data_IF_419766366624
#
_entry.id   IF_419766366624
#
_cell.length_a   1.000
_cell.length_b   1.000
_cell.length_c   1.000
_cell.angle_alpha   90.00
_cell.angle_beta   90.00
_cell.angle_gamma   90.00
#
_symmetry.space_group_name_H-M   'P 1'
#
loop_
_entity.id
_entity.type
_entity.pdbx_description
1 polymer ?
#
# COMPACT_ATOMS: atom_id res chain seq x y z
N UNK A 1 -1.31 14.46 -21.89
CA UNK A 1 -0.90 14.73 -20.29
C UNK A 1 -1.49 13.32 -19.44
N UNK A 2 -1.16 13.50 -18.28
CA UNK A 2 -0.73 12.20 -17.21
C UNK A 2 -2.51 12.92 -16.53
N UNK A 3 -3.52 12.17 -16.25
CA UNK A 3 -4.14 12.01 -15.61
C UNK A 3 -3.55 12.23 -14.22
N UNK A 4 -4.64 13.38 -13.53
CA UNK A 4 -4.32 13.34 -11.72
C UNK A 4 -5.32 12.28 -11.09
N UNK A 5 -4.33 11.94 -10.20
CA UNK A 5 -4.69 10.69 -9.41
C UNK A 5 -4.91 10.91 -8.31
N UNK A 6 -6.17 10.27 -7.67
CA UNK A 6 -6.60 10.55 -6.21
C UNK A 6 -7.09 10.13 -5.12
N UNK A 7 -6.71 10.51 -4.00
CA UNK A 7 -6.82 9.35 -3.22
C UNK A 7 -8.15 8.74 -2.66
N UNK A 8 -8.63 7.53 -1.32
CA UNK A 8 -9.54 7.61 -1.46
C UNK A 8 -10.45 8.48 -0.48
N UNK A 9 -10.34 9.75 -0.40
CA UNK A 9 -11.17 11.00 0.47
C UNK A 9 -10.92 11.95 -0.74
N UNK A 10 -11.36 11.54 -2.00
CA UNK A 10 -11.65 12.38 -3.42
C UNK A 10 -10.38 13.55 -3.75
N UNK A 11 -9.17 14.06 -2.71
CA UNK A 11 -8.43 14.78 -2.86
C UNK A 11 -7.13 14.29 -3.60
N UNK A 12 -6.37 15.26 -4.16
CA UNK A 12 -5.21 14.54 -4.72
C UNK A 12 -4.00 13.93 -3.80
N UNK A 13 -3.79 12.48 -4.93
CA UNK A 13 -2.94 11.83 -4.11
C UNK A 13 -1.76 12.07 -3.84
N UNK A 14 -1.28 11.83 -2.03
CA UNK A 14 0.22 12.38 -1.60
C UNK A 14 1.21 11.40 -1.90
N UNK A 15 2.40 11.11 -1.32
CA UNK A 15 3.82 10.46 -1.63
C UNK A 15 3.36 9.90 -0.40
N UNK A 16 3.59 8.28 -0.91
CA UNK A 16 3.35 7.45 0.03
C UNK A 16 4.66 7.27 0.36
N UNK A 17 6.47 7.25 -0.29
CA UNK A 17 7.75 6.73 0.26
C UNK A 17 8.43 7.10 -1.29
N UNK A 18 9.71 7.91 -0.28
CA UNK A 18 10.74 7.94 -1.59
C UNK A 18 11.75 6.85 -0.85
N UNK A 19 12.08 6.58 -0.17
CA UNK A 19 12.85 5.97 0.86
C UNK A 19 12.59 4.79 1.76
N UNK A 20 11.76 3.63 1.42
CA UNK A 20 11.77 2.84 0.11
C UNK A 20 11.15 3.77 -0.89
N UNK A 21 11.96 3.69 -2.08
CA UNK A 21 11.23 4.25 -3.13
C UNK A 21 10.06 3.17 -3.43
N UNK A 22 8.48 3.54 -3.46
CA UNK A 22 7.42 2.45 -3.71
C UNK A 22 6.74 2.72 -4.75
N UNK A 23 5.54 2.27 -5.44
CA UNK A 23 5.14 2.38 -6.10
C UNK A 23 4.77 1.41 -7.51
N UNK A 24 3.70 1.45 -8.39
CA UNK A 24 3.62 0.52 -9.47
C UNK A 24 4.92 1.25 -10.74
N UNK A 25 4.83 2.64 -10.43
CA UNK A 25 5.50 3.25 -11.51
C UNK A 25 7.25 3.59 -10.39
N UNK A 26 7.29 3.68 -9.45
CA UNK A 26 8.16 3.57 -8.51
C UNK A 26 8.83 4.93 -8.60
N UNK A 27 7.38 6.10 -8.36
CA UNK A 27 7.19 7.21 -8.39
C UNK A 27 6.86 7.53 -6.97
N UNK A 28 7.14 6.94 -5.52
CA UNK A 28 6.69 7.51 -4.79
C UNK A 28 5.17 7.27 -4.28
N UNK A 29 4.56 7.26 -5.05
CA UNK A 29 3.18 7.57 -4.66
C UNK A 29 2.32 5.92 -5.28
N UNK A 30 1.33 5.89 -4.87
CA UNK A 30 0.56 5.05 -5.06
C UNK A 30 -0.34 4.77 -6.05
N UNK A 31 -0.01 5.55 -7.50
CA UNK A 31 -0.12 5.66 -8.71
C UNK A 31 -0.76 4.38 -8.83
N UNK A 32 -1.46 4.11 -10.10
CA UNK A 32 -2.07 2.86 -10.22
C UNK A 32 -2.48 2.76 -12.00
N UNK A 33 -2.70 2.16 -12.90
CA UNK A 33 -3.19 2.21 -14.19
C UNK A 33 -3.81 0.39 -14.44
N UNK A 34 -4.54 0.44 -15.84
CA UNK A 34 -5.30 -0.75 -15.73
C UNK A 34 -3.58 -2.48 -16.10
N UNK A 35 -2.46 -1.88 -15.79
CA UNK A 35 -1.52 -2.50 -15.88
C UNK A 35 -1.37 -3.54 -15.18
N UNK A 36 -1.98 -2.51 -13.91
CA UNK A 36 -1.60 -2.96 -12.13
C UNK A 36 -2.59 -3.98 -11.68
N UNK A 37 -1.90 -5.33 -12.02
CA UNK A 37 -3.08 -5.97 -12.22
C UNK A 37 -3.74 -6.70 -10.75
N UNK A 38 -2.32 -6.49 -9.54
CA UNK A 38 -2.67 -6.07 -8.06
C UNK A 38 -3.24 -4.80 -7.40
N UNK A 39 -3.06 -4.19 -7.94
CA UNK A 39 -3.61 -2.65 -7.92
C UNK A 39 -2.97 -2.53 -6.28
N UNK A 40 -1.38 -1.95 -6.87
CA UNK A 40 -0.58 -1.80 -5.86
C UNK A 40 -1.03 -0.21 -5.55
N UNK A 41 -1.92 0.12 -4.57
CA UNK A 41 -2.54 1.24 -3.94
C UNK A 41 -3.01 1.70 -2.81
N UNK A 42 -2.46 0.78 -1.91
CA UNK A 42 -2.66 1.19 -0.50
C UNK A 42 -1.46 1.40 0.58
N UNK A 43 -1.32 2.70 0.75
CA UNK A 43 0.04 3.28 0.93
C UNK A 43 0.21 2.77 2.46
N UNK A 44 0.44 1.56 2.77
CA UNK A 44 0.67 0.71 4.57
C UNK A 44 2.20 1.45 5.22
N UNK A 45 1.63 1.45 6.15
CA UNK A 45 3.30 1.80 7.46
C UNK A 45 3.24 0.07 7.99
N UNK A 46 3.94 -0.50 7.35
CA UNK A 46 4.07 -2.05 7.33
C UNK A 46 4.64 -1.87 8.47
N UNK A 47 4.67 -3.47 9.29
CA UNK A 47 4.49 -3.88 10.94
C UNK A 47 5.31 -4.97 10.46
N UNK A 48 6.46 -5.59 11.64
CA UNK A 48 6.49 -6.52 11.81
C UNK A 48 5.72 -7.85 11.55
N UNK A 49 4.45 -7.68 12.44
CA UNK A 49 3.45 -8.65 12.24
C UNK A 49 3.15 -8.70 11.12
N UNK A 50 2.74 -7.55 10.03
CA UNK A 50 2.43 -7.82 9.14
C UNK A 50 3.06 -8.39 7.74
N UNK A 51 4.53 -8.04 8.41
CA UNK A 51 5.57 -8.24 7.41
C UNK A 51 5.56 -9.79 7.42
N UNK A 52 5.77 -10.40 8.49
CA UNK A 52 5.84 -11.75 8.92
C UNK A 52 4.47 -12.57 8.48
N UNK A 53 3.41 -11.48 8.63
CA UNK A 53 2.14 -12.87 8.21
C UNK A 53 2.43 -12.86 6.15
N UNK A 54 3.12 -11.76 5.47
CA UNK A 54 3.34 -11.63 4.39
C UNK A 54 3.71 -12.90 4.01
N UNK A 55 5.23 -12.83 4.35
CA UNK A 55 6.05 -14.11 4.29
C UNK A 55 5.79 -15.38 4.41
N UNK A 56 4.99 -15.69 5.44
CA UNK A 56 4.00 -17.02 6.13
C UNK A 56 3.20 -17.34 4.64
N UNK A 57 2.04 -16.06 4.55
CA UNK A 57 1.13 -16.48 3.65
C UNK A 57 1.89 -16.13 1.88
N UNK A 58 3.13 -16.36 1.98
CA UNK A 58 3.65 -16.64 0.31
C UNK A 58 4.14 -14.88 -0.46
N UNK A 59 4.04 -14.16 0.26
CA UNK A 59 4.62 -12.58 -0.16
C UNK A 59 5.75 -12.17 0.39
N UNK A 60 6.60 -12.15 0.64
CA UNK A 60 8.08 -11.81 1.12
C UNK A 60 8.26 -10.69 0.67
N UNK A 61 8.07 -9.85 1.44
CA UNK A 61 8.51 -7.93 1.38
C UNK A 61 9.15 -8.12 2.52
N UNK A 62 10.10 -9.08 3.05
CA UNK A 62 11.30 -8.62 3.85
C UNK A 62 12.65 -9.01 3.06
N UNK A 63 12.67 -9.96 2.04
CA UNK A 63 13.80 -10.14 1.63
C UNK A 63 14.34 -9.25 0.38
N UNK A 64 15.27 -8.39 0.07
CA UNK A 64 15.60 -7.52 -0.54
C UNK A 64 15.79 -8.34 -2.03
N UNK A 65 15.48 -7.68 -2.83
CA UNK A 65 15.82 -8.18 -4.48
C UNK A 65 16.24 -6.99 -5.36
N UNK A 66 17.54 -6.88 -5.03
CA UNK A 66 18.57 -6.02 -6.24
C UNK A 66 18.12 -5.42 -7.06
N UNK A 67 18.09 -6.85 -7.96
CA UNK A 67 17.74 -6.84 -9.09
C UNK A 67 16.42 -5.88 -9.70
N UNK A 68 15.45 -5.98 -8.79
CA UNK A 68 14.20 -5.50 -9.39
C UNK A 68 14.59 -3.88 -8.95
N UNK A 69 15.66 -4.01 -7.64
CA UNK A 69 15.16 -2.66 -6.95
C UNK A 69 14.66 -2.02 -5.55
N UNK A 70 14.52 -3.16 -5.09
CA UNK A 70 13.84 -3.88 -4.00
C UNK A 70 14.63 -3.63 -2.67
N UNK A 71 14.70 -3.28 -1.70
CA UNK A 71 15.65 -3.23 -0.62
C UNK A 71 15.36 -3.97 0.28
N UNK A 72 14.15 -4.64 0.64
CA UNK A 72 13.13 -5.26 1.41
C UNK A 72 12.62 -4.52 2.39
N UNK A 73 12.05 -4.85 3.15
CA UNK A 73 10.72 -3.53 4.04
C UNK A 73 11.05 -4.02 5.42
N UNK A 74 10.97 -3.22 6.61
CA UNK A 74 11.31 -3.64 7.95
C UNK A 74 10.16 -2.59 8.32
N UNK A 75 9.95 -2.63 9.42
CA UNK A 75 8.97 -2.33 10.41
C UNK A 75 9.12 -0.52 10.47
N UNK A 76 7.83 0.30 10.14
CA UNK A 76 8.17 1.44 10.12
C UNK A 76 8.02 1.93 8.82
N UNK A 77 8.63 1.23 7.72
CA UNK A 77 8.56 1.80 6.54
C UNK A 77 7.24 1.58 5.45
N UNK A 78 6.95 2.71 4.39
CA UNK A 78 6.02 2.99 3.92
C UNK A 78 6.33 2.34 2.26
N UNK A 79 4.80 1.43 2.36
CA UNK A 79 5.10 1.12 1.21
C UNK A 79 3.46 1.00 0.25
N UNK A 80 3.76 0.91 -1.25
CA UNK A 80 1.77 0.78 -2.14
C UNK A 80 1.93 -0.73 -1.97
N UNK A 81 1.13 -1.27 -0.98
CA UNK A 81 0.52 -2.82 -0.99
C UNK A 81 -0.44 -2.68 -2.32
N UNK A 82 -0.33 -4.12 -2.58
CA UNK A 82 -1.88 -4.76 -3.58
C UNK A 82 -2.82 -4.79 -2.61
N UNK A 83 -3.64 -3.68 -3.16
CA UNK A 83 -5.09 -3.89 -2.23
C UNK A 83 -5.64 -5.49 -1.90
N UNK A 84 -6.03 -6.00 -2.64
CA UNK A 84 -5.90 -7.82 -2.88
C UNK A 84 -5.62 -8.02 -1.66
N UNK A 85 -4.14 -8.38 -1.29
CA UNK A 85 -3.32 -9.18 -0.44
C UNK A 85 -3.72 -7.70 0.89
N UNK A 86 -3.77 -6.67 1.15
CA UNK A 86 -4.32 -5.88 2.18
C UNK A 86 -5.64 -6.28 2.84
N UNK A 87 -6.22 -6.50 1.57
CA UNK A 87 -7.75 -7.07 1.83
C UNK A 87 -8.11 -8.54 2.74
N UNK A 88 -6.64 -9.53 2.42
CA UNK A 88 -6.39 -10.83 2.83
C UNK A 88 -6.01 -10.48 4.51
N UNK A 89 -5.42 -9.40 4.57
CA UNK A 89 -5.03 -9.49 5.51
C UNK A 89 -5.23 -8.62 6.85
N UNK A 90 -6.44 -8.12 6.20
CA UNK A 90 -7.28 -7.68 7.41
C UNK A 90 -8.37 -8.96 8.02
N UNK A 91 -8.74 -9.93 6.78
CA UNK A 91 -9.47 -11.15 6.96
C UNK A 91 -8.61 -11.95 8.01
N UNK A 92 -7.20 -11.94 7.56
CA UNK A 92 -6.77 -12.30 8.75
C UNK A 92 -6.10 -11.88 10.22
N UNK A 93 -6.75 -10.96 10.33
CA UNK A 93 -6.56 -10.05 11.21
C UNK A 93 -5.32 -9.46 11.57
N UNK A 94 -4.66 -9.46 10.09
CA UNK A 94 -2.68 -8.97 10.18
C UNK A 94 -2.64 -7.45 9.64
N UNK A 95 -3.94 -6.84 9.51
CA UNK A 95 -3.89 -5.63 9.18
C UNK A 95 -3.13 -4.35 9.29
N UNK A 96 -1.80 -3.77 8.82
CA UNK A 96 -1.32 -2.80 9.53
C UNK A 96 -2.04 -1.06 9.34
N UNK A 97 -1.42 -0.41 9.92
CA UNK A 97 -1.55 1.20 9.54
C UNK A 97 -1.17 1.80 8.11
N UNK A 98 -2.52 2.28 7.83
CA UNK A 98 -2.07 3.28 6.18
C UNK A 98 -2.87 4.53 6.55
N UNK A 99 -2.09 4.77 5.80
CA UNK A 99 -2.38 6.87 5.10
C UNK A 99 -3.95 6.47 4.45
N UNK A 100 -4.63 6.89 4.75
CA UNK A 100 -6.10 7.53 3.33
C UNK A 100 -5.42 8.44 2.77
N UNK A 101 -4.95 9.46 3.06
CA UNK A 101 -4.10 10.24 2.19
C UNK A 101 -3.33 9.82 0.73
N UNK A 102 -2.58 8.73 1.06
CA UNK A 102 -1.86 8.22 0.13
C UNK A 102 -2.08 7.06 -0.47
N UNK A 103 -3.63 6.51 0.12
CA UNK A 103 -4.01 5.23 -0.74
C UNK A 103 -4.85 5.56 -1.83
N UNK A 104 -4.67 5.49 -2.87
CA UNK A 104 -5.44 5.81 -3.94
C UNK A 104 -6.97 5.10 -4.44
N UNK A 105 -7.67 5.84 -4.80
CA UNK A 105 -9.29 5.80 -4.83
C UNK A 105 -9.51 4.39 -5.46
N UNK A 106 -8.69 3.66 -6.13
CA UNK A 106 -8.97 2.25 -7.21
C UNK A 106 -9.36 1.30 -5.58
N UNK A 107 -9.05 1.53 -4.34
CA UNK A 107 -8.57 0.60 -3.37
C UNK A 107 -10.17 0.00 -2.96
N UNK A 108 -11.27 1.51 -3.02
CA UNK A 108 -12.41 1.54 -2.66
C UNK A 108 -12.58 0.22 -4.07
N UNK A 109 -12.80 0.11 -4.58
CA UNK A 109 -13.35 -1.55 -5.56
C UNK A 109 -13.02 -2.78 -4.61
N UNK A 110 -12.27 -2.85 -4.01
CA UNK A 110 -11.92 -3.97 -3.48
C UNK A 110 -12.08 -3.73 -1.50
N UNK A 111 -12.06 -2.90 -1.09
CA UNK A 111 -11.99 -2.49 0.41
C UNK A 111 -12.87 -1.18 0.53
N UNK A 112 -14.17 -1.25 1.53
CA UNK A 112 -15.13 0.02 2.05
C UNK A 112 -14.38 0.66 2.67
N UNK A 113 -14.15 2.04 2.33
CA UNK A 113 -14.17 2.88 3.38
C UNK A 113 -14.16 3.48 4.78
N UNK A 114 -15.05 2.80 5.02
CA UNK A 114 -15.15 2.10 6.75
C UNK A 114 -14.33 1.66 7.40
N UNK A 115 -13.87 0.38 6.36
CA UNK A 115 -13.18 -0.68 6.84
C UNK A 115 -11.66 0.00 6.48
N UNK A 116 -11.07 0.66 5.94
CA UNK A 116 -9.92 1.56 5.94
C UNK A 116 -9.51 2.23 6.86
N UNK A 117 -10.89 3.03 7.25
CA UNK A 117 -10.83 4.06 8.30
C UNK A 117 -10.28 3.54 9.80
N UNK A 118 -10.60 2.13 9.59
CA UNK A 118 -9.94 1.60 10.86
C UNK A 118 -8.55 1.46 11.40
N UNK A 119 -8.25 1.21 10.38
CA UNK A 119 -6.53 1.01 9.85
C UNK A 119 -5.83 2.48 9.79
N UNK A 120 -6.49 3.42 9.57
CA UNK A 120 -6.01 4.81 9.30
C UNK A 120 -5.38 5.82 10.28
N UNK A 121 -4.08 6.27 10.08
CA UNK A 121 -3.34 6.89 11.46
C UNK A 121 -3.07 8.33 10.25
N UNK A 122 -3.50 8.75 9.57
CA UNK A 122 -3.38 10.43 9.11
C UNK A 122 -5.06 10.81 9.14
N UNK A 123 -6.31 10.61 9.79
CA UNK A 123 -7.18 10.98 9.93
C UNK A 123 -7.26 11.48 11.36
N UNK A 124 -7.65 12.81 11.71
CA UNK A 124 -7.97 13.41 13.28
C UNK A 124 -9.30 13.62 13.35
#
# INVERSE_FOLDING_TARGET
MTKKQRNVLGEDLELCSSDPLTGWYRDGCCNTDENDKGVHTVCAKVSDEFLNWCKEAGNDLITPHPEFGFPGLKDGDCWCVCASWYARAIDANKGCPIFLKRTHENTLKLIPIETLKKYAIDLS
#
